data_IF_592519403066
#
_entry.id   IF_592519403066
#
_cell.length_a   1.000
_cell.length_b   1.000
_cell.length_c   1.000
_cell.angle_alpha   90.00
_cell.angle_beta   90.00
_cell.angle_gamma   90.00
#
_symmetry.space_group_name_H-M   'P 1'
#
loop_
_entity.id
_entity.type
_entity.pdbx_description
1 polymer ?
#
# COMPACT_ATOMS: atom_id res chain seq x y z
N UNK A 1 -14.14 24.17 -14.31
CA UNK A 1 -15.06 22.83 -14.14
C UNK A 1 -16.17 23.84 -13.55
N UNK A 2 -17.78 23.86 -13.68
CA UNK A 2 -18.97 23.64 -12.91
C UNK A 2 -18.60 22.91 -11.48
N UNK A 3 -19.92 23.34 -10.66
CA UNK A 3 -19.82 22.61 -9.42
C UNK A 3 -20.80 21.17 -10.34
N UNK A 4 -20.28 20.28 -10.08
CA UNK A 4 -21.01 18.65 -9.97
C UNK A 4 -21.36 17.87 -8.68
N UNK A 5 -22.77 17.40 -8.21
CA UNK A 5 -22.82 16.91 -7.61
C UNK A 5 -23.88 15.47 -7.96
N UNK A 6 -23.43 14.38 -7.26
CA UNK A 6 -23.60 13.37 -7.18
C UNK A 6 -24.14 12.49 -6.45
N UNK A 7 -25.12 12.05 -5.77
CA UNK A 7 -26.06 11.64 -4.53
C UNK A 7 -26.08 10.03 -4.93
N UNK A 8 -25.98 9.00 -4.60
CA UNK A 8 -26.28 8.18 -4.24
C UNK A 8 -26.24 7.15 -3.10
N UNK A 9 -26.64 6.32 -3.11
CA UNK A 9 -27.26 5.10 -2.06
C UNK A 9 -26.77 3.69 -2.29
N UNK A 10 -25.87 3.55 -1.30
CA UNK A 10 -25.16 1.70 -1.31
C UNK A 10 -25.09 0.96 -0.31
N UNK A 11 -25.65 -0.17 -0.06
CA UNK A 11 -25.28 -0.87 1.35
C UNK A 11 -26.11 -0.06 2.60
N UNK A 12 -27.32 0.85 2.13
CA UNK A 12 -27.88 1.14 3.20
C UNK A 12 -27.51 2.51 3.99
N UNK A 13 -26.54 2.98 3.02
CA UNK A 13 -25.91 4.30 3.25
C UNK A 13 -25.28 4.99 2.13
N UNK A 14 -26.01 6.84 2.54
CA UNK A 14 -26.11 7.22 1.45
C UNK A 14 -24.60 8.13 1.26
N UNK A 15 -23.97 8.77 0.32
CA UNK A 15 -23.04 8.80 -0.18
C UNK A 15 -22.93 10.30 -1.14
N UNK A 16 -22.25 10.99 -1.42
CA UNK A 16 -21.64 12.13 -2.33
C UNK A 16 -20.47 12.43 -2.76
N UNK A 17 -20.72 12.71 -3.87
CA UNK A 17 -19.61 12.98 -4.61
C UNK A 17 -19.50 14.23 -5.41
N UNK A 18 -19.18 15.30 -4.96
CA UNK A 18 -18.96 16.46 -5.19
C UNK A 18 -17.47 17.10 -5.62
N UNK A 19 -17.72 18.00 -7.27
CA UNK A 19 -16.63 18.42 -7.82
C UNK A 19 -16.71 20.07 -8.25
N UNK A 20 -15.38 20.78 -8.81
CA UNK A 20 -15.59 21.69 -9.02
C UNK A 20 -15.50 23.07 -8.18
N UNK A 21 -15.56 23.12 -6.96
CA UNK A 21 -16.44 23.99 -6.10
C UNK A 21 -14.48 24.35 -5.15
N UNK A 22 -14.48 23.18 -4.65
CA UNK A 22 -12.39 23.31 -4.36
C UNK A 22 -11.78 22.78 -4.73
N UNK A 23 -10.87 23.68 -4.51
CA UNK A 23 -9.22 23.11 -5.00
C UNK A 23 -9.10 23.21 -6.24
N UNK A 24 -9.48 24.15 -7.07
CA UNK A 24 -9.67 24.88 -8.47
C UNK A 24 -8.07 24.76 -9.16
N UNK A 25 -7.15 24.65 -8.39
CA UNK A 25 -5.74 24.40 -9.13
C UNK A 25 -5.48 23.04 -9.43
N UNK A 26 -6.06 22.20 -8.58
CA UNK A 26 -5.43 20.84 -8.75
C UNK A 26 -5.67 20.19 -9.74
N UNK A 27 -5.48 19.20 -10.29
CA UNK A 27 -5.39 18.57 -12.18
C UNK A 27 -7.13 17.74 -11.38
N UNK A 28 -7.22 17.10 -10.89
CA UNK A 28 -8.95 16.92 -10.55
C UNK A 28 -8.78 16.62 -8.43
N UNK A 29 -10.40 17.41 -7.93
CA UNK A 29 -10.41 17.56 -6.80
C UNK A 29 -11.84 16.23 -6.42
N UNK A 30 -12.17 15.65 -5.77
CA UNK A 30 -13.00 15.37 -5.11
C UNK A 30 -13.91 15.51 -3.75
N UNK A 31 -14.36 16.12 -3.56
CA UNK A 31 -15.21 15.85 -2.08
C UNK A 31 -16.43 14.39 -1.96
N UNK A 32 -15.76 13.77 -1.16
CA UNK A 32 -16.31 12.34 -0.86
C UNK A 32 -16.99 12.86 0.41
N UNK A 33 -18.15 12.28 0.43
CA UNK A 33 -18.99 12.40 1.44
C UNK A 33 -19.93 11.22 2.30
N UNK A 34 -19.47 10.61 3.44
CA UNK A 34 -21.38 9.69 4.06
C UNK A 34 -21.18 10.00 5.32
N UNK A 35 -22.56 10.54 5.63
CA UNK A 35 -23.00 11.15 6.92
C UNK A 35 -22.43 12.70 6.40
N UNK A 36 -22.18 13.08 7.91
CA UNK A 36 -21.43 14.38 8.04
C UNK A 36 -19.26 14.18 7.90
N UNK A 37 -19.38 13.12 8.16
CA UNK A 37 -17.96 12.91 7.44
C UNK A 37 -17.74 13.21 5.69
N UNK A 38 -16.65 14.26 5.83
CA UNK A 38 -16.03 14.70 4.33
C UNK A 38 -14.52 14.98 4.51
N UNK A 39 -14.07 14.32 3.19
CA UNK A 39 -12.83 14.46 2.52
C UNK A 39 -12.71 14.77 1.58
N UNK A 40 -11.59 16.16 1.20
CA UNK A 40 -11.43 16.46 0.08
C UNK A 40 -10.63 15.66 -0.39
N UNK A 41 -10.09 15.37 -1.72
CA UNK A 41 -9.64 14.54 -2.24
C UNK A 41 -8.78 15.68 -3.40
N UNK A 42 -7.98 15.30 -3.69
CA UNK A 42 -7.07 16.42 -4.88
C UNK A 42 -6.29 14.88 -5.35
N UNK A 43 -5.97 15.28 -6.83
CA UNK A 43 -5.10 14.84 -7.88
C UNK A 43 -4.31 15.49 -8.67
N UNK A 44 -3.08 15.91 -8.58
CA UNK A 44 -2.05 16.43 -9.20
C UNK A 44 -0.92 15.82 -10.25
N UNK A 45 -0.93 15.65 -11.63
CA UNK A 45 0.42 15.25 -12.37
C UNK A 45 1.32 16.18 -12.35
N UNK A 46 2.29 16.18 -12.87
CA UNK A 46 3.52 16.81 -13.38
C UNK A 46 3.59 16.68 -14.79
N UNK A 47 3.03 17.36 -15.86
CA UNK A 47 3.33 17.63 -17.28
C UNK A 47 4.19 17.00 -17.78
N UNK A 48 5.73 16.77 -17.26
CA UNK A 48 7.26 16.17 -17.38
C UNK A 48 7.21 15.03 -16.88
N UNK A 49 7.40 13.60 -17.25
CA UNK A 49 8.38 12.75 -16.89
C UNK A 49 9.25 13.12 -16.05
N UNK A 50 9.71 12.69 -15.43
CA UNK A 50 11.13 11.94 -13.76
C UNK A 50 11.97 10.85 -14.78
N UNK A 51 13.25 11.41 -14.68
CA UNK A 51 14.33 10.01 -15.10
C UNK A 51 14.65 9.51 -14.40
N UNK A 52 13.69 8.46 -14.04
CA UNK A 52 13.42 7.49 -12.68
C UNK A 52 12.92 6.20 -13.52
N UNK A 53 13.80 5.20 -12.39
CA UNK A 53 13.03 3.66 -13.19
C UNK A 53 11.84 3.06 -12.55
N UNK A 54 11.18 3.59 -11.45
CA UNK A 54 9.87 3.59 -10.74
C UNK A 54 9.15 4.64 -10.48
N UNK A 55 7.67 4.54 -10.99
CA UNK A 55 6.54 5.51 -10.70
C UNK A 55 6.80 5.91 -9.88
N UNK A 56 6.99 7.71 -9.52
CA UNK A 56 6.97 8.56 -8.18
C UNK A 56 5.49 8.70 -8.17
N UNK A 57 4.86 7.91 -7.35
CA UNK A 57 3.45 8.25 -6.55
C UNK A 57 3.43 8.57 -5.36
N UNK A 58 2.91 9.53 -5.27
CA UNK A 58 3.12 10.41 -3.27
C UNK A 58 1.64 10.27 -2.97
N UNK A 59 1.24 9.63 -1.80
CA UNK A 59 -0.45 10.01 -1.18
C UNK A 59 0.20 10.48 0.37
N UNK A 60 -1.07 11.17 0.56
CA UNK A 60 -0.46 12.20 1.77
C UNK A 60 -2.49 11.58 2.64
N UNK A 61 -2.55 11.18 3.73
CA UNK A 61 -3.40 11.67 4.59
C UNK A 61 -3.83 12.72 5.62
N UNK A 62 -4.29 13.69 5.52
CA UNK A 62 -4.28 14.86 6.28
C UNK A 62 -5.60 14.46 7.29
N UNK A 63 -5.42 14.70 8.77
CA UNK A 63 -6.05 14.62 9.72
C UNK A 63 -5.94 16.26 10.07
N UNK A 64 -7.28 16.86 10.10
CA UNK A 64 -7.25 18.26 10.45
C UNK A 64 -8.27 18.41 12.02
N UNK A 65 -7.67 18.47 12.99
CA UNK A 65 -8.36 18.83 14.43
C UNK A 65 -9.47 19.49 14.30
N UNK A 66 -9.73 20.89 13.27
CA UNK A 66 -11.11 21.48 13.16
C UNK A 66 -11.87 20.60 12.19
N UNK A 67 -11.33 18.97 11.94
CA UNK A 67 -12.69 18.62 11.54
C UNK A 67 -13.76 17.75 12.59
N UNK A 68 -13.21 17.47 13.66
CA UNK A 68 -13.89 17.23 14.68
C UNK A 68 -14.10 17.95 15.93
N UNK A 69 -14.43 19.30 15.22
CA UNK A 69 -14.47 20.33 16.01
C UNK A 69 -13.36 20.49 17.63
N UNK A 70 -11.93 20.19 16.88
CA UNK A 70 -11.39 20.22 18.22
C UNK A 70 -9.94 21.10 17.76
N UNK A 71 -9.19 21.37 19.23
CA UNK A 71 -7.68 22.34 18.63
C UNK A 71 -6.76 20.99 18.97
N UNK A 72 -5.70 21.65 18.09
CA UNK A 72 -4.33 20.54 17.78
C UNK A 72 -4.27 20.36 19.62
N UNK A 73 -3.61 19.30 20.08
CA UNK A 73 -3.36 19.05 21.59
C UNK A 73 -1.94 19.62 22.05
N UNK A 74 -1.07 19.68 20.74
CA UNK A 74 0.35 20.31 21.08
C UNK A 74 0.75 21.18 21.79
N UNK A 75 1.52 21.66 22.09
CA UNK A 75 2.25 23.00 22.71
C UNK A 75 2.08 24.21 21.38
N UNK A 76 2.18 23.91 20.51
CA UNK A 76 2.60 25.02 19.53
C UNK A 76 1.01 25.08 18.88
N UNK A 77 -0.02 24.31 18.85
CA UNK A 77 -1.39 24.37 19.23
C UNK A 77 -1.49 23.92 17.61
N UNK A 78 -0.72 23.53 16.72
CA UNK A 78 -0.48 23.03 15.33
C UNK A 78 -0.39 22.01 15.02
N UNK A 79 -0.95 21.16 13.96
CA UNK A 79 -0.97 19.85 13.55
C UNK A 79 0.72 20.09 12.52
N UNK A 80 1.45 19.19 13.18
CA UNK A 80 3.04 19.12 12.85
C UNK A 80 3.49 17.79 11.89
N UNK A 81 3.18 16.79 12.45
CA UNK A 81 3.88 15.23 11.66
C UNK A 81 2.44 14.86 11.98
N UNK A 82 2.25 13.90 10.37
CA UNK A 82 1.63 12.89 10.55
C UNK A 82 1.14 11.83 11.59
N UNK A 83 0.55 11.69 12.26
CA UNK A 83 -0.46 10.36 12.89
C UNK A 83 0.43 9.31 12.47
N UNK A 84 0.07 7.78 13.14
CA UNK A 84 0.29 6.95 12.93
C UNK A 84 -0.89 6.62 12.25
N UNK A 85 -1.96 6.72 12.72
CA UNK A 85 -3.53 6.18 11.48
C UNK A 85 -3.12 7.34 10.05
N UNK A 86 -2.35 8.01 10.45
CA UNK A 86 -2.38 8.94 8.85
C UNK A 86 -1.16 8.61 8.03
N UNK A 87 -0.69 8.59 8.64
CA UNK A 87 0.40 6.97 7.83
C UNK A 87 -0.12 5.90 7.23
N UNK A 88 -0.85 5.24 8.23
CA UNK A 88 -1.32 3.70 7.72
C UNK A 88 -2.97 4.31 6.65
N UNK A 89 -3.49 5.49 6.54
CA UNK A 89 -4.67 5.73 6.01
C UNK A 89 -3.82 6.08 4.33
N UNK A 90 -2.97 6.96 4.20
CA UNK A 90 -2.17 7.27 2.97
C UNK A 90 -0.91 5.67 2.59
N UNK A 91 -1.17 5.02 3.22
CA UNK A 91 -0.23 3.40 2.42
C UNK A 91 -2.01 2.72 2.19
N UNK A 92 -2.53 2.67 2.98
CA UNK A 92 -4.27 1.82 2.42
C UNK A 92 -4.80 2.58 0.90
N UNK A 93 -3.96 4.08 0.75
CA UNK A 93 -5.12 4.67 -0.40
C UNK A 93 -3.97 4.32 -1.60
N UNK A 94 -2.87 4.53 -1.66
CA UNK A 94 -1.21 4.16 -2.15
C UNK A 94 -1.50 2.80 -2.84
N UNK A 95 -1.49 1.68 -2.18
CA UNK A 95 -1.13 0.48 -2.25
C UNK A 95 -1.92 -0.03 -3.55
N UNK A 96 -3.21 0.43 -3.51
CA UNK A 96 -4.44 -0.28 -4.66
C UNK A 96 -3.88 1.11 -5.58
N UNK A 97 -3.86 1.78 -5.56
CA UNK A 97 -4.02 2.76 -6.85
C UNK A 97 -2.74 2.91 -7.51
N UNK A 98 -1.38 2.28 -7.51
CA UNK A 98 -0.74 2.07 -7.66
C UNK A 98 -0.42 1.15 -8.62
N UNK A 99 -0.81 0.29 -8.21
CA UNK A 99 -1.41 -0.99 -9.27
C UNK A 99 -2.34 -1.40 -10.35
N UNK A 100 -2.78 0.11 -10.58
CA UNK A 100 -3.57 0.69 -11.45
C UNK A 100 -3.32 1.33 -12.70
N UNK A 101 -1.72 1.69 -12.65
CA UNK A 101 -1.01 2.74 -13.35
C UNK A 101 -0.69 1.86 -14.36
N UNK A 102 -0.25 2.25 -15.82
CA UNK A 102 0.72 1.50 -16.90
C UNK A 102 1.52 1.37 -16.62
N UNK A 103 2.78 0.21 -16.97
CA UNK A 103 3.99 0.01 -16.49
C UNK A 103 4.72 1.30 -17.73
N UNK A 104 5.78 1.94 -17.33
CA UNK A 104 6.50 2.98 -18.04
C UNK A 104 5.47 4.13 -17.71
N UNK A 105 4.91 4.38 -16.85
CA UNK A 105 4.31 5.82 -16.13
C UNK A 105 5.00 6.20 -15.47
N UNK A 106 5.93 7.82 -15.80
CA UNK A 106 6.84 8.16 -15.22
C UNK A 106 6.72 9.85 -14.76
N UNK A 107 5.94 10.69 -14.86
CA UNK A 107 5.42 11.74 -14.09
C UNK A 107 5.05 11.88 -12.41
N UNK A 108 5.43 12.11 -12.08
CA UNK A 108 5.26 12.78 -10.56
C UNK A 108 3.61 12.50 -10.16
N UNK A 109 3.05 12.33 -9.61
CA UNK A 109 1.54 12.27 -9.05
C UNK A 109 1.30 12.28 -7.73
N UNK A 110 0.85 13.24 -7.19
CA UNK A 110 0.36 13.41 -5.93
C UNK A 110 -0.99 13.10 -5.29
N UNK A 111 -1.28 12.36 -4.84
CA UNK A 111 -2.70 12.62 -4.32
C UNK A 111 -3.17 12.68 -2.87
N UNK A 112 -3.22 14.09 -2.31
CA UNK A 112 -3.71 14.29 -0.73
C UNK A 112 -5.24 14.41 -0.30
N UNK A 113 -5.12 13.10 0.27
CA UNK A 113 -6.50 13.48 1.45
C UNK A 113 -6.74 14.43 2.50
N UNK A 114 -7.92 15.36 2.67
CA UNK A 114 -7.86 16.11 3.57
C UNK A 114 -9.37 15.99 4.40
N UNK A 115 -9.60 15.37 5.39
CA UNK A 115 -10.71 15.32 6.47
C UNK A 115 -10.53 17.03 6.56
N UNK A 116 -12.40 17.48 6.00
CA UNK A 116 -12.75 18.70 6.28
C UNK A 116 -13.88 18.41 7.29
N UNK A 117 -14.22 17.12 7.28
CA UNK A 117 -15.50 17.31 8.69
C UNK A 117 -15.76 16.03 9.18
N UNK A 118 -15.65 15.74 10.26
CA UNK A 118 -15.65 14.31 10.91
C UNK A 118 -16.64 13.91 12.27
N UNK A 119 -18.00 13.04 11.81
CA UNK A 119 -18.85 13.00 12.69
C UNK A 119 -18.62 12.02 13.87
N UNK A 120 -17.39 11.56 13.66
CA UNK A 120 -17.22 9.87 14.96
C UNK A 120 -18.05 8.91 14.68
N UNK A 121 -18.69 8.85 13.74
CA UNK A 121 -19.47 7.45 13.31
C UNK A 121 -19.29 7.19 12.12
N UNK A 122 -18.71 7.88 10.97
CA UNK A 122 -18.31 6.91 10.02
C UNK A 122 -16.72 7.28 9.81
N UNK A 123 -16.22 6.09 9.00
CA UNK A 123 -14.74 6.34 9.28
C UNK A 123 -14.45 6.77 7.84
N UNK A 124 -13.48 8.20 7.87
CA UNK A 124 -12.97 8.83 6.94
C UNK A 124 -12.01 8.44 6.10
N UNK A 125 -11.09 7.11 6.16
CA UNK A 125 -10.29 6.29 6.18
C UNK A 125 -10.71 5.88 4.46
N UNK A 126 -11.65 4.66 4.57
CA UNK A 126 -12.02 3.48 3.34
C UNK A 126 -12.63 4.48 2.08
N UNK A 127 -12.92 5.78 2.58
CA UNK A 127 -13.79 6.57 1.80
C UNK A 127 -13.01 6.95 0.83
N UNK A 128 -11.77 7.09 1.21
CA UNK A 128 -10.94 8.45 0.93
C UNK A 128 -10.21 7.42 -0.83
N UNK A 129 -10.58 5.88 -0.28
CA UNK A 129 -10.03 5.34 -1.25
C UNK A 129 -10.46 5.31 -2.73
N UNK A 130 -11.80 5.49 -2.84
CA UNK A 130 -12.62 6.15 -3.95
C UNK A 130 -12.45 7.10 -3.89
N UNK A 131 -12.18 8.29 -3.15
CA UNK A 131 -12.19 9.83 -3.51
C UNK A 131 -11.16 9.94 -4.47
N UNK A 132 -9.79 9.37 -3.88
CA UNK A 132 -8.64 9.52 -4.73
C UNK A 132 -9.00 8.78 -5.95
N UNK A 133 -9.42 7.85 -6.39
CA UNK A 133 -9.49 7.10 -7.13
C UNK A 133 -10.94 7.98 -8.35
N UNK A 134 -12.00 8.81 -8.06
CA UNK A 134 -12.64 9.71 -8.71
C UNK A 134 -11.73 10.39 -9.14
N UNK A 135 -10.89 11.68 -8.09
CA UNK A 135 -10.37 12.71 -8.39
C UNK A 135 -9.37 12.62 -9.99
N UNK A 136 -8.95 11.17 -9.63
CA UNK A 136 -7.67 10.65 -10.92
C UNK A 136 -8.38 11.06 -11.93
N UNK A 137 -9.53 9.97 -12.43
CA UNK A 137 -10.52 10.04 -13.34
C UNK A 137 -11.01 11.79 -13.28
N UNK A 138 -11.16 12.38 -12.27
CA UNK A 138 -11.85 13.90 -12.97
C UNK A 138 -10.48 14.76 -13.62
N UNK A 139 -9.24 14.35 -13.06
CA UNK A 139 -8.20 14.89 -13.63
C UNK A 139 -7.53 14.23 -14.98
N UNK A 140 -8.20 12.81 -15.51
CA UNK A 140 -8.30 12.43 -16.69
C UNK A 140 -6.86 11.83 -17.01
N UNK A 141 -5.79 11.86 -16.01
CA UNK A 141 -4.94 10.86 -15.86
C UNK A 141 -4.92 9.46 -16.37
N UNK A 142 -3.98 8.71 -17.41
CA UNK A 142 -4.12 7.77 -17.22
C UNK A 142 -4.19 6.74 -16.55
N UNK A 143 -5.05 6.06 -16.49
CA UNK A 143 -5.14 5.54 -15.01
C UNK A 143 -6.01 3.92 -15.03
N UNK A 144 -6.09 3.17 -15.08
CA UNK A 144 -6.90 1.82 -15.15
C UNK A 144 -7.64 1.72 -13.93
N UNK A 145 -8.77 2.53 -13.64
CA UNK A 145 -9.60 2.18 -12.84
C UNK A 145 -10.81 2.46 -13.49
N UNK A 146 -11.86 2.39 -12.29
CA UNK A 146 -12.24 2.67 -11.19
C UNK A 146 -11.69 2.10 -10.30
N UNK A 147 -10.81 2.73 -9.24
CA UNK A 147 -10.70 1.47 -7.48
C UNK A 147 -11.33 2.36 -6.86
N UNK A 148 -11.90 0.94 -5.91
CA UNK A 148 -12.72 1.15 -4.93
C UNK A 148 -12.42 0.49 -3.63
N UNK A 149 -12.57 1.06 -2.13
CA UNK A 149 -12.26 -0.16 -1.08
C UNK A 149 -13.40 0.10 -0.30
N UNK A 150 -13.55 -0.92 0.07
CA UNK A 150 -14.77 -1.26 1.36
C UNK A 150 -14.17 -1.52 2.50
N UNK A 151 -14.61 -1.20 3.92
CA UNK A 151 -14.53 -1.94 4.79
C UNK A 151 -15.57 -3.19 5.23
N UNK A 152 -15.31 -4.15 5.34
CA UNK A 152 -16.67 -5.23 6.14
C UNK A 152 -16.11 -5.93 7.30
N UNK A 153 -16.96 -5.48 8.27
CA UNK A 153 -17.48 -5.94 9.39
C UNK A 153 -18.10 -7.38 9.49
N UNK A 154 -18.60 -8.25 10.52
CA UNK A 154 -19.37 -8.73 11.01
C UNK A 154 -20.13 -8.71 11.68
N UNK A 155 -21.20 -8.34 12.11
CA UNK A 155 -21.97 -7.94 13.28
C UNK A 155 -23.47 -8.98 13.22
N UNK A 156 -23.43 -9.47 14.70
CA UNK A 156 -24.84 -10.49 14.46
C UNK A 156 -25.09 -11.48 13.75
N UNK A 157 -23.26 -12.16 13.00
CA UNK A 157 -23.06 -12.95 11.68
C UNK A 157 -23.36 -12.62 10.56
N UNK A 158 -23.86 -11.40 10.66
CA UNK A 158 -23.92 -10.97 8.99
C UNK A 158 -22.96 -9.76 8.34
N UNK A 159 -22.52 -9.41 7.19
CA UNK A 159 -21.81 -8.72 6.88
C UNK A 159 -22.01 -7.22 6.27
N UNK A 160 -21.07 -5.76 6.92
CA UNK A 160 -21.47 -4.85 6.78
C UNK A 160 -21.03 -3.90 6.03
N UNK A 161 -21.29 -3.43 4.92
CA UNK A 161 -20.47 -2.74 4.39
C UNK A 161 -20.28 -1.24 4.75
N UNK A 162 -18.67 -0.39 5.14
CA UNK A 162 -18.54 0.61 5.53
C UNK A 162 -19.26 0.78 7.28
N UNK A 163 -18.78 -0.06 8.09
CA UNK A 163 -19.80 -0.42 9.55
C UNK A 163 -19.41 0.82 10.05
N UNK A 164 -20.27 1.43 10.60
CA UNK A 164 -19.40 2.58 11.77
C UNK A 164 -18.75 2.48 12.75
N UNK A 165 -18.02 2.94 13.99
CA UNK A 165 -17.10 2.90 14.73
C UNK A 165 -17.73 1.69 15.75
N UNK A 166 -18.93 1.49 16.53
CA UNK A 166 -19.85 1.24 16.95
C UNK A 166 -19.97 -0.07 16.58
N UNK A 167 -20.68 -0.59 15.80
CA UNK A 167 -20.67 -1.66 14.63
C UNK A 167 -18.87 -2.70 14.48
N UNK A 168 -18.46 -1.66 14.28
CA UNK A 168 -16.87 -2.23 14.45
C UNK A 168 -16.29 -2.95 15.67
N UNK A 169 -16.74 -2.12 16.72
CA UNK A 169 -16.00 -2.22 17.74
C UNK A 169 -16.86 -3.50 18.46
N UNK A 170 -18.41 -4.15 18.18
CA UNK A 170 -19.14 -4.99 18.05
C UNK A 170 -18.40 -6.54 17.42
N UNK A 171 -17.91 -6.37 16.54
CA UNK A 171 -17.23 -7.37 15.54
C UNK A 171 -15.74 -8.18 15.68
N UNK A 172 -16.18 -8.83 15.04
CA UNK A 172 -15.02 -10.02 15.32
C UNK A 172 -14.08 -10.13 13.93
N UNK A 173 -14.52 -9.34 12.82
CA UNK A 173 -14.03 -8.73 11.88
C UNK A 173 -13.63 -7.69 11.41
N UNK A 174 -12.56 -7.28 11.47
CA UNK A 174 -12.04 -5.68 10.40
C UNK A 174 -11.64 -6.36 9.02
N UNK A 175 -11.87 -6.16 8.30
CA UNK A 175 -11.27 -6.33 6.63
C UNK A 175 -11.53 -5.23 6.07
N UNK A 176 -10.37 -4.89 5.54
CA UNK A 176 -10.95 -3.89 4.26
C UNK A 176 -9.55 -4.47 3.17
N UNK A 177 -10.74 -4.44 2.15
CA UNK A 177 -10.71 -4.87 0.86
C UNK A 177 -10.35 -3.37 -0.33
N UNK A 178 -9.55 -3.26 -1.40
CA UNK A 178 -9.44 -2.59 -2.27
C UNK A 178 -9.23 -3.36 -3.80
N UNK A 179 -10.10 -2.56 -4.69
CA UNK A 179 -9.47 -3.49 -5.56
C UNK A 179 -10.48 -2.60 -6.83
N UNK A 180 -10.35 -3.22 -8.20
CA UNK A 180 -11.17 -2.91 -9.71
C UNK A 180 -12.43 -3.25 -9.52
N UNK A 181 -13.46 -3.50 -9.87
CA UNK A 181 -14.33 -4.39 -10.28
C UNK A 181 -14.34 -5.63 -10.50
N UNK A 182 -13.17 -6.19 -11.02
CA UNK A 182 -12.86 -7.81 -11.24
C UNK A 182 -12.11 -8.40 -10.57
N UNK A 183 -11.45 -7.61 -9.69
CA UNK A 183 -9.74 -8.16 -9.19
C UNK A 183 -9.74 -6.94 -7.83
N UNK A 184 -9.10 -8.04 -6.87
CA UNK A 184 -8.92 -7.20 -5.31
C UNK A 184 -7.47 -6.88 -5.45
N UNK A 185 -6.96 -5.66 -4.73
CA UNK A 185 -5.64 -5.31 -4.87
C UNK A 185 -4.61 -5.02 -3.90
N UNK A 186 -5.26 -4.89 -2.80
CA UNK A 186 -4.93 -4.79 -1.21
C UNK A 186 -6.26 -5.56 -0.39
N UNK A 187 -5.45 -5.81 0.71
CA UNK A 187 -6.06 -6.91 1.44
C UNK A 187 -5.44 -6.22 2.63
N UNK A 188 -6.33 -5.50 3.55
CA UNK A 188 -5.96 -5.69 5.36
C UNK A 188 -7.02 -6.26 6.32
N UNK A 189 -6.59 -6.78 6.98
CA UNK A 189 -7.64 -7.56 7.96
C UNK A 189 -6.62 -7.61 9.29
N UNK A 190 -7.89 -7.44 10.55
CA UNK A 190 -7.70 -7.82 12.01
C UNK A 190 -8.71 -8.39 12.56
N UNK A 191 -8.92 -10.41 12.59
CA UNK A 191 -9.66 -10.69 13.12
C UNK A 191 -9.51 -11.74 14.55
N UNK A 192 -11.07 -11.65 15.03
CA UNK A 192 -10.52 -12.65 16.16
C UNK A 192 -11.12 -14.26 16.17
N UNK A 193 -10.04 -14.86 15.60
CA UNK A 193 -9.87 -16.35 14.93
C UNK A 193 -11.25 -16.56 14.27
N UNK A 194 -11.61 -15.62 13.48
CA UNK A 194 -12.24 -15.96 12.46
C UNK A 194 -11.19 -17.06 10.93
N UNK A 195 -12.61 -17.84 11.21
CA UNK A 195 -12.16 -19.26 10.07
C UNK A 195 -11.49 -18.59 8.48
N UNK A 196 -10.43 -19.18 8.02
CA UNK A 196 -10.29 -19.23 6.22
C UNK A 196 -11.24 -19.24 5.58
N UNK A 197 -12.21 -19.86 5.83
CA UNK A 197 -13.48 -20.09 4.96
C UNK A 197 -14.28 -19.04 5.15
N UNK A 198 -14.36 -18.17 6.29
CA UNK A 198 -15.40 -17.19 6.55
C UNK A 198 -14.56 -16.06 5.96
N UNK A 199 -13.18 -16.22 5.72
CA UNK A 199 -12.30 -14.97 5.15
C UNK A 199 -12.79 -14.59 3.64
N UNK A 200 -12.43 -15.62 3.22
CA UNK A 200 -12.67 -15.96 1.72
C UNK A 200 -14.42 -15.51 1.17
N UNK A 201 -14.78 -15.89 2.32
CA UNK A 201 -16.72 -15.50 2.17
C UNK A 201 -16.74 -13.55 2.03
N UNK A 202 -16.26 -13.39 3.28
CA UNK A 202 -16.21 -11.41 3.53
C UNK A 202 -15.13 -10.88 2.39
N UNK A 203 -14.08 -11.64 1.93
CA UNK A 203 -13.45 -10.83 0.58
C UNK A 203 -14.25 -11.11 -0.67
N UNK A 204 -15.22 -12.10 -0.62
CA UNK A 204 -16.02 -12.27 -2.07
C UNK A 204 -17.20 -11.17 -2.10
N UNK A 205 -17.76 -11.11 -0.57
CA UNK A 205 -18.85 -9.89 -0.36
C UNK A 205 -18.37 -8.47 -0.65
N UNK A 206 -17.21 -8.38 -0.02
CA UNK A 206 -16.30 -6.96 -0.68
C UNK A 206 -15.93 -6.89 -1.77
N UNK A 207 -15.70 -7.77 -2.63
CA UNK A 207 -15.42 -7.46 -4.39
C UNK A 207 -16.58 -7.25 -4.52
N UNK A 208 -18.02 -7.73 -4.73
CA UNK A 208 -19.09 -7.56 -5.24
C UNK A 208 -19.25 -5.78 -4.43
N UNK A 209 -19.18 -5.39 -3.46
CA UNK A 209 -19.26 -3.79 -2.63
C UNK A 209 -18.69 -3.17 -3.54
N UNK A 210 -17.37 -3.51 -4.15
CA UNK A 210 -16.47 -2.80 -4.94
C UNK A 210 -17.02 -2.57 -6.30
N UNK A 211 -17.32 -3.02 -7.13
CA UNK A 211 -17.69 -3.32 -8.41
C UNK A 211 -19.04 -2.08 -8.24
N UNK A 212 -19.87 -1.99 -7.55
CA UNK A 212 -20.78 -1.21 -7.20
C UNK A 212 -20.15 -0.07 -7.27
N UNK A 213 -19.27 0.63 -5.75
CA UNK A 213 -18.74 1.24 -6.37
C UNK A 213 -18.43 2.08 -7.24
N UNK A 214 -17.81 1.20 -7.88
CA UNK A 214 -16.56 1.69 -9.33
C UNK A 214 -17.71 2.05 -9.77
N UNK A 215 -19.07 1.32 -10.75
CA UNK A 215 -19.94 1.85 -11.43
C UNK A 215 -20.33 3.42 -11.20
N UNK A 216 -20.08 3.39 -9.71
CA UNK A 216 -20.89 5.14 -9.12
C UNK A 216 -19.69 6.03 -9.80
N UNK A 217 -18.31 5.63 -9.17
CA UNK A 217 -17.54 6.27 -9.87
C UNK A 217 -17.13 6.49 -11.72
N UNK A 218 -17.69 5.37 -12.07
CA UNK A 218 -17.54 5.54 -13.54
C UNK A 218 -19.10 6.75 -14.22
N UNK A 219 -19.75 6.34 -13.84
CA UNK A 219 -20.81 7.62 -13.69
C UNK A 219 -20.70 8.70 -13.31
N UNK A 220 -19.66 8.96 -12.33
CA UNK A 220 -19.77 10.33 -11.92
C UNK A 220 -19.09 11.35 -12.51
N UNK A 221 -17.46 9.78 -13.33
CA UNK A 221 -16.29 10.26 -14.29
C UNK A 221 -17.41 11.48 -15.13
N UNK A 222 -18.47 10.06 -16.13
CA UNK A 222 -18.75 10.55 -17.21
C UNK A 222 -19.61 12.02 -17.35
N UNK A 223 -20.13 12.15 -16.14
CA UNK A 223 -20.88 13.65 -15.90
C UNK A 223 -19.78 14.74 -15.99
N UNK A 224 -18.50 14.38 -15.31
CA UNK A 224 -17.51 15.41 -15.37
C UNK A 224 -17.12 15.77 -16.59
N UNK A 225 -16.88 14.96 -17.52
CA UNK A 225 -16.21 14.88 -19.17
C UNK A 225 -15.21 15.00 -18.91
N UNK A 226 -14.11 14.56 -18.29
CA UNK A 226 -12.62 15.17 -17.74
C UNK A 226 -12.03 14.78 -19.07
N UNK A 227 -10.65 16.17 -20.11
CA UNK A 227 -10.08 16.16 -20.79
C UNK A 227 -9.14 15.28 -20.29
N UNK A 228 -8.84 13.96 -21.43
CA UNK A 228 -7.70 13.29 -21.27
C UNK A 228 -6.55 13.91 -20.58
N UNK A 229 -5.25 13.66 -19.79
CA UNK A 229 -4.12 14.52 -19.93
C UNK A 229 -3.16 13.50 -20.60
N UNK A 230 -2.75 14.46 -21.32
CA UNK A 230 -1.28 13.72 -22.55
C UNK A 230 -0.37 13.82 -21.64
N UNK A 231 0.04 12.23 -21.39
CA UNK A 231 1.13 11.38 -21.07
C UNK A 231 1.92 10.88 -21.77
N UNK A 232 3.47 10.59 -21.93
CA UNK A 232 3.41 9.62 -22.68
C UNK A 232 4.38 8.68 -22.07
N UNK A 233 3.90 7.66 -21.71
CA UNK A 233 4.28 6.29 -21.79
C UNK A 233 5.62 5.92 -22.19
N UNK A 234 6.49 5.42 -21.01
CA UNK A 234 7.66 5.16 -21.10
C UNK A 234 7.47 3.71 -21.92
N UNK A 235 7.85 3.23 -23.07
CA UNK A 235 7.74 2.17 -23.82
C UNK A 235 9.50 1.37 -24.30
N UNK A 236 9.89 0.28 -23.66
CA UNK A 236 10.81 -0.14 -24.50
C UNK A 236 11.08 -1.28 -25.34
N UNK A 237 11.50 -0.67 -26.88
CA UNK A 237 11.88 -1.65 -27.59
C UNK A 237 11.62 -2.88 -27.56
N UNK A 238 10.79 -3.54 -28.12
CA UNK A 238 10.91 -5.21 -28.16
C UNK A 238 11.70 -5.71 -28.87
N UNK A 239 12.14 -5.24 -29.75
CA UNK A 239 14.13 -5.73 -30.26
C UNK A 239 15.05 -5.48 -29.18
N UNK A 240 15.41 -4.67 -28.51
CA UNK A 240 15.80 -4.76 -27.31
C UNK A 240 15.47 -5.67 -26.43
N UNK A 241 14.22 -5.66 -26.01
CA UNK A 241 13.86 -7.09 -25.02
C UNK A 241 14.43 -8.33 -25.57
N UNK A 242 14.24 -8.59 -26.94
CA UNK A 242 14.76 -9.89 -27.32
C UNK A 242 16.16 -10.32 -27.28
N UNK A 243 16.91 -9.35 -27.66
CA UNK A 243 17.70 -9.22 -27.34
C UNK A 243 18.59 -9.47 -26.25
N UNK A 244 18.45 -8.59 -25.12
CA UNK A 244 18.73 -9.12 -23.84
C UNK A 244 18.19 -10.44 -23.79
N UNK A 245 17.11 -10.82 -23.67
CA UNK A 245 16.66 -11.62 -23.29
C UNK A 245 17.36 -13.36 -23.94
N UNK A 246 17.50 -12.94 -24.86
CA UNK A 246 18.29 -14.48 -26.01
C UNK A 246 20.00 -14.44 -25.53
N UNK A 247 20.38 -13.33 -25.16
CA UNK A 247 21.54 -13.02 -24.81
C UNK A 247 21.46 -13.81 -23.19
N UNK A 248 20.94 -13.62 -22.50
CA UNK A 248 21.03 -14.04 -21.03
C UNK A 248 20.11 -15.25 -20.50
N UNK A 249 19.02 -15.58 -21.48
CA UNK A 249 18.20 -16.74 -20.63
C UNK A 249 18.47 -17.84 -19.64
N UNK A 250 19.32 -18.35 -20.39
CA UNK A 250 20.01 -19.63 -20.10
C UNK A 250 21.11 -19.72 -19.35
N UNK A 251 21.68 -18.47 -18.98
CA UNK A 251 22.85 -17.93 -18.19
C UNK A 251 22.11 -18.11 -16.80
N UNK A 252 20.93 -16.96 -17.05
CA UNK A 252 20.19 -16.54 -15.92
C UNK A 252 19.50 -17.67 -15.36
N UNK A 253 18.40 -18.76 -16.24
CA UNK A 253 18.54 -19.98 -15.28
C UNK A 253 19.21 -20.70 -14.22
N UNK A 254 20.94 -20.58 -15.16
CA UNK A 254 21.89 -21.76 -14.63
C UNK A 254 21.92 -20.91 -12.61
N UNK A 255 22.69 -19.65 -13.24
CA UNK A 255 23.07 -18.73 -11.65
C UNK A 255 21.49 -18.93 -10.96
N UNK A 256 20.64 -18.70 -11.55
CA UNK A 256 19.26 -18.76 -10.14
C UNK A 256 19.51 -20.31 -9.56
N UNK A 257 19.90 -21.99 -10.36
CA UNK A 257 20.24 -22.92 -9.20
C UNK A 257 20.78 -22.60 -8.48
N UNK A 258 21.42 -21.52 -8.29
CA UNK A 258 22.44 -22.32 -6.85
C UNK A 258 21.88 -22.15 -5.74
N UNK A 259 21.80 -22.73 -4.42
CA UNK A 259 21.03 -23.01 -3.40
C UNK A 259 21.77 -22.40 -2.21
N UNK A 260 22.96 -21.87 -2.38
CA UNK A 260 23.30 -20.28 -1.64
C UNK A 260 23.27 -19.06 -1.90
N UNK A 261 22.59 -18.34 -0.93
CA UNK A 261 21.66 -17.29 -1.75
C UNK A 261 23.14 -16.11 -1.90
N UNK A 262 24.44 -16.23 -1.21
CA UNK A 262 24.95 -15.40 -1.53
C UNK A 262 25.83 -15.43 -3.34
N UNK A 263 26.57 -17.11 -3.02
CA UNK A 263 26.95 -17.43 -5.05
C UNK A 263 25.92 -17.06 -5.70
N UNK A 264 24.31 -17.48 -5.21
CA UNK A 264 23.43 -17.07 -6.57
C UNK A 264 23.37 -15.47 -6.68
N UNK A 265 23.52 -14.67 -5.64
CA UNK A 265 23.69 -12.90 -6.06
C UNK A 265 24.71 -12.48 -7.11
N UNK A 266 26.20 -13.63 -6.48
CA UNK A 266 26.84 -12.87 -7.43
C UNK A 266 27.06 -13.67 -8.67
N UNK A 267 26.57 -14.84 -8.94
CA UNK A 267 26.18 -15.62 -10.19
C UNK A 267 25.49 -14.52 -11.15
N UNK A 268 24.13 -14.38 -10.25
CA UNK A 268 23.31 -13.89 -11.12
C UNK A 268 23.89 -12.26 -11.76
N UNK A 269 24.74 -11.42 -11.14
CA UNK A 269 25.25 -9.99 -11.04
C UNK A 269 26.18 -10.60 -12.17
N UNK A 270 27.57 -11.50 -12.47
CA UNK A 270 28.05 -11.99 -13.37
C UNK A 270 27.37 -12.03 -14.63
N UNK A 271 26.01 -12.43 -14.54
CA UNK A 271 25.38 -12.92 -15.82
C UNK A 271 24.60 -11.23 -16.37
N UNK A 272 24.80 -10.63 -15.36
CA UNK A 272 24.18 -9.20 -15.89
C UNK A 272 24.77 -8.10 -16.27
N UNK A 273 26.42 -8.46 -15.61
CA UNK A 273 28.19 -7.53 -16.34
C UNK A 273 27.84 -8.16 -17.95
N UNK A 274 28.36 -9.88 -17.82
CA UNK A 274 28.63 -10.29 -19.26
C UNK A 274 26.91 -9.99 -20.37
N UNK A 275 26.18 -9.95 -20.02
CA UNK A 275 25.32 -9.32 -20.88
C UNK A 275 25.16 -7.87 -21.23
N UNK A 276 25.51 -6.78 -20.41
CA UNK A 276 25.52 -5.48 -20.48
C UNK A 276 27.51 -5.36 -21.60
N UNK A 277 28.26 -6.33 -21.35
CA UNK A 277 29.65 -6.42 -21.96
C UNK A 277 29.08 -6.41 -23.70
N UNK A 278 27.82 -6.80 -23.76
CA UNK A 278 27.59 -7.65 -25.00
C UNK A 278 27.09 -6.15 -25.87
N UNK A 279 27.34 -5.13 -24.88
CA UNK A 279 26.60 -4.00 -25.80
C UNK A 279 27.61 -2.71 -25.36
N UNK A 280 28.15 -2.16 -27.26
CA UNK A 280 28.75 -0.88 -27.02
C UNK A 280 28.37 0.44 -26.21
N UNK A 281 29.12 1.38 -26.03
CA UNK A 281 29.11 2.04 -25.48
C UNK A 281 28.39 3.37 -25.71
N UNK A 282 27.63 3.53 -26.82
CA UNK A 282 26.88 4.28 -27.45
C UNK A 282 25.75 4.03 -27.32
N UNK A 283 25.67 2.83 -27.27
CA UNK A 283 23.91 1.62 -27.25
C UNK A 283 23.90 2.06 -25.29
N UNK A 284 24.90 1.53 -24.69
CA UNK A 284 24.64 1.56 -22.77
C UNK A 284 24.49 3.15 -22.72
N UNK A 285 24.49 3.86 -23.21
CA UNK A 285 24.80 5.63 -23.01
C UNK A 285 23.32 5.96 -23.47
N UNK A 286 22.67 5.31 -24.75
CA UNK A 286 21.57 5.73 -24.98
C UNK A 286 20.37 5.12 -24.12
N UNK A 287 20.72 3.66 -24.36
CA UNK A 287 19.70 2.62 -23.34
C UNK A 287 20.47 1.76 -22.38
N UNK A 288 21.50 2.17 -21.71
CA UNK A 288 21.61 1.48 -20.22
C UNK A 288 20.08 1.08 -19.31
N UNK A 289 19.50 2.20 -19.29
CA UNK A 289 18.50 1.84 -18.08
C UNK A 289 17.54 0.85 -18.53
N UNK A 290 17.18 1.01 -19.79
CA UNK A 290 16.26 0.28 -19.97
C UNK A 290 16.78 -1.17 -20.21
N UNK A 291 17.99 -1.14 -20.59
CA UNK A 291 18.56 -2.70 -20.37
C UNK A 291 19.04 -3.05 -18.99
N UNK A 292 18.99 -2.52 -17.90
CA UNK A 292 18.90 -2.94 -16.70
C UNK A 292 18.13 -3.44 -16.32
N UNK A 293 16.72 -2.38 -16.86
CA UNK A 293 15.42 -2.62 -16.08
C UNK A 293 15.25 -4.44 -16.78
N UNK A 294 15.56 -4.40 -18.28
CA UNK A 294 15.05 -5.95 -18.61
C UNK A 294 15.50 -6.81 -18.29
N UNK A 295 17.46 -6.69 -17.68
CA UNK A 295 17.65 -7.43 -17.25
C UNK A 295 17.07 -7.78 -15.78
N UNK A 296 16.63 -7.32 -14.95
CA UNK A 296 15.90 -7.16 -14.00
C UNK A 296 14.49 -7.94 -13.65
N UNK A 297 13.98 -7.72 -15.45
CA UNK A 297 12.75 -8.59 -15.43
C UNK A 297 12.85 -9.68 -16.07
N UNK A 298 14.49 -10.41 -16.78
CA UNK A 298 14.83 -11.62 -17.23
C UNK A 298 14.90 -12.32 -16.02
N UNK A 299 15.27 -11.95 -15.10
CA UNK A 299 15.71 -12.39 -13.45
C UNK A 299 14.21 -13.01 -13.14
N UNK A 300 13.68 -12.15 -12.63
CA UNK A 300 11.79 -12.45 -12.39
C UNK A 300 11.40 -13.20 -12.91
N UNK A 301 11.08 -12.77 -14.08
CA UNK A 301 10.57 -13.72 -15.41
C UNK A 301 11.30 -15.47 -15.03
N UNK A 302 12.64 -15.75 -15.53
CA UNK A 302 13.13 -17.24 -15.37
C UNK A 302 12.50 -17.66 -13.87
N UNK A 303 13.20 -17.01 -12.90
CA UNK A 303 13.01 -17.30 -11.49
C UNK A 303 11.24 -17.88 -11.55
N UNK A 304 10.43 -17.01 -11.74
CA UNK A 304 9.02 -17.45 -11.62
C UNK A 304 8.98 -18.56 -13.09
N UNK A 305 9.25 -18.64 -13.66
CA UNK A 305 8.87 -20.06 -15.10
C UNK A 305 9.89 -21.10 -13.65
N UNK A 306 10.83 -20.92 -13.34
CA UNK A 306 11.45 -22.21 -12.88
C UNK A 306 10.35 -22.68 -11.66
N UNK A 307 10.30 -22.01 -11.01
CA UNK A 307 9.67 -22.32 -9.73
C UNK A 307 7.99 -23.27 -10.27
N UNK A 308 7.04 -22.37 -11.22
CA UNK A 308 5.92 -22.94 -12.05
C UNK A 308 6.04 -23.93 -12.81
N UNK A 309 7.26 -24.66 -13.47
CA UNK A 309 7.14 -25.40 -14.30
C UNK A 309 8.31 -26.97 -13.90
N UNK A 310 8.85 -25.96 -12.55
CA UNK A 310 10.00 -27.60 -11.80
C UNK A 310 9.32 -27.84 -10.79
N UNK A 311 8.42 -27.22 -9.44
CA UNK A 311 7.18 -27.14 -8.50
C UNK A 311 8.86 -27.04 -7.77
N UNK A 312 10.06 -26.52 -7.54
CA UNK A 312 10.81 -26.51 -6.69
C UNK A 312 11.51 -24.74 -6.60
N UNK A 313 11.90 -24.01 -5.42
CA UNK A 313 12.32 -22.69 -4.93
C UNK A 313 13.90 -22.81 -5.81
N UNK A 314 14.31 -21.94 -6.41
CA UNK A 314 15.56 -21.61 -6.32
C UNK A 314 16.65 -21.74 -5.67
N UNK A 315 16.25 -22.15 -4.13
CA UNK A 315 17.29 -22.48 -3.17
C UNK A 315 16.91 -24.34 -2.70
N UNK A 316 16.40 -24.56 -3.56
CA UNK A 316 16.29 -26.55 -3.84
C UNK A 316 15.21 -26.75 -2.96
N UNK A 317 14.13 -26.43 -2.55
CA UNK A 317 13.30 -26.26 -1.47
C UNK A 317 12.02 -26.52 -2.30
N UNK A 318 10.89 -27.42 -1.86
CA UNK A 318 9.68 -27.67 -1.92
C UNK A 318 8.96 -26.32 -2.24
N UNK A 319 7.57 -26.36 -2.96
CA UNK A 319 7.17 -25.06 -2.66
C UNK A 319 6.28 -25.21 -1.41
N UNK A 320 5.92 -25.99 -0.48
CA UNK A 320 5.04 -25.90 0.59
C UNK A 320 6.97 -25.70 1.83
N UNK A 321 8.11 -25.82 1.46
CA UNK A 321 9.05 -26.30 2.83
C UNK A 321 9.46 -24.72 3.13
N UNK A 322 9.25 -25.06 4.53
CA UNK A 322 10.13 -23.94 5.21
C UNK A 322 11.45 -23.57 5.50
N UNK A 323 12.19 -22.41 5.60
CA UNK A 323 13.22 -22.66 5.85
C UNK A 323 13.63 -23.22 7.30
N UNK A 324 14.56 -23.99 7.51
CA UNK A 324 14.68 -23.68 8.77
C UNK A 324 14.47 -23.00 10.19
N UNK A 325 14.05 -23.03 11.09
CA UNK A 325 13.78 -21.97 11.65
C UNK A 325 14.48 -22.53 13.62
N UNK A 326 14.42 -21.34 13.79
CA UNK A 326 15.15 -21.41 15.38
C UNK A 326 15.04 -20.30 15.87
N UNK A 327 14.66 -20.38 17.21
CA UNK A 327 14.42 -19.37 18.11
C UNK A 327 14.99 -19.80 19.53
N UNK A 328 15.38 -18.44 20.52
CA UNK A 328 15.91 -18.13 21.63
C UNK A 328 15.39 -17.05 22.43
N UNK A 329 15.55 -17.20 23.63
CA UNK A 329 14.82 -16.36 25.01
C UNK A 329 16.15 -16.14 25.45
N UNK A 330 15.72 -14.80 26.38
CA UNK A 330 16.88 -14.46 27.27
C UNK A 330 18.43 -13.84 26.89
N UNK A 331 18.37 -13.12 25.28
CA UNK A 331 19.60 -12.84 24.70
C UNK A 331 19.72 -11.59 25.01
N UNK A 332 18.97 -10.48 25.32
CA UNK A 332 19.21 -9.17 25.86
C UNK A 332 19.44 -9.02 27.62
N UNK A 333 20.27 -8.69 28.34
CA UNK A 333 20.31 -8.92 30.00
C UNK A 333 19.83 -7.72 30.82
N UNK A 334 19.15 -6.54 29.90
CA UNK A 334 18.90 -5.46 30.37
C UNK A 334 17.39 -5.29 30.01
N UNK A 335 16.58 -5.58 28.81
CA UNK A 335 15.24 -5.72 28.57
C UNK A 335 14.54 -6.39 29.62
N UNK A 336 12.95 -6.45 29.76
CA UNK A 336 12.29 -7.20 30.75
C UNK A 336 12.20 -8.85 30.06
N UNK A 337 12.26 -8.88 28.93
CA UNK A 337 12.09 -10.31 27.78
C UNK A 337 12.54 -9.99 26.67
N UNK A 338 13.62 -10.98 25.68
CA UNK A 338 14.03 -10.70 24.56
C UNK A 338 13.70 -12.07 23.66
N UNK A 339 14.06 -11.91 22.29
CA UNK A 339 14.18 -13.04 21.73
C UNK A 339 14.56 -12.97 20.44
N UNK A 340 15.61 -13.81 20.04
CA UNK A 340 15.78 -13.91 18.76
C UNK A 340 15.24 -14.97 17.88
N UNK A 341 14.62 -14.55 16.75
CA UNK A 341 14.14 -15.34 15.42
C UNK A 341 15.02 -15.44 14.43
N UNK A 342 14.98 -16.95 13.99
CA UNK A 342 15.99 -16.63 12.90
C UNK A 342 15.18 -18.02 11.91
N UNK A 343 14.79 -17.61 11.04
CA UNK A 343 13.99 -18.81 9.36
C UNK A 343 15.38 -18.37 7.98
N UNK A 344 16.58 -19.16 8.24
CA UNK A 344 17.18 -19.56 7.25
C UNK A 344 18.14 -18.41 7.41
N UNK A 345 18.48 -17.20 6.44
CA UNK A 345 19.57 -15.70 6.64
C UNK A 345 18.71 -15.02 7.22
N UNK A 346 17.70 -14.83 7.63
CA UNK A 346 16.37 -13.50 7.91
C UNK A 346 16.33 -13.68 9.71
N UNK A 347 16.70 -12.68 10.40
CA UNK A 347 16.58 -12.49 11.69
C UNK A 347 15.85 -11.23 11.95
N UNK A 348 14.90 -11.48 13.24
CA UNK A 348 14.36 -10.66 14.12
C UNK A 348 15.05 -10.57 15.70
N UNK A 349 15.46 -9.84 16.26
CA UNK A 349 15.97 -9.49 17.40
C UNK A 349 14.38 -8.41 17.89
N UNK A 350 13.95 -9.16 18.92
CA UNK A 350 12.70 -9.00 20.04
C UNK A 350 13.28 -8.09 20.82
N UNK A 351 12.81 -6.88 21.54
CA UNK A 351 12.58 -6.90 23.14
C UNK A 351 11.48 -6.26 23.48
N UNK A 352 11.65 -6.67 25.30
CA UNK A 352 10.12 -6.13 25.50
C UNK A 352 10.42 -5.40 26.68
N UNK A 353 9.30 -4.67 27.03
CA UNK A 353 9.78 -3.62 28.35
C UNK A 353 8.28 -3.35 28.85
N UNK A 354 8.40 -4.30 29.97
CA UNK A 354 6.90 -3.90 30.81
C UNK A 354 7.01 -2.35 31.62
N UNK A 355 5.61 -1.57 31.32
CA UNK A 355 5.84 -0.58 31.85
C UNK A 355 4.54 -0.43 32.81
N UNK A 356 4.68 0.47 33.69
CA UNK A 356 3.21 0.65 34.42
C UNK A 356 1.94 1.05 34.27
N UNK A 357 0.54 0.98 34.48
CA UNK A 357 -0.54 1.12 33.77
C UNK A 357 -0.67 2.42 33.01
N UNK A 358 -0.03 3.18 34.14
CA UNK A 358 -0.26 4.82 33.57
C UNK A 358 0.64 5.21 32.56
N UNK A 359 1.23 4.74 31.82
CA UNK A 359 2.47 4.39 31.09
C UNK A 359 1.76 4.30 29.56
N UNK A 360 0.60 4.42 29.59
CA UNK A 360 0.24 4.42 28.33
C UNK A 360 0.19 5.13 27.30
N UNK A 361 0.21 5.00 25.73
CA UNK A 361 -0.03 6.11 24.86
C UNK A 361 -1.25 6.88 24.56
N UNK A 362 -1.19 7.99 24.98
CA UNK A 362 -2.55 9.03 24.50
C UNK A 362 -2.86 9.42 23.33
N UNK A 363 -3.80 8.69 21.97
CA UNK A 363 -4.17 9.03 20.93
C UNK A 363 -5.20 10.10 21.44
N UNK A 364 -4.49 11.35 20.82
CA UNK A 364 -5.57 12.23 19.92
C UNK A 364 -5.57 12.64 18.67
N UNK A 365 -6.59 12.23 18.17
CA UNK A 365 -6.84 12.08 17.19
C UNK A 365 -7.97 13.03 16.61
N UNK A 366 -9.03 13.27 15.18
CA UNK A 366 -10.10 13.31 14.72
C UNK A 366 -11.22 12.52 15.09
N UNK A 367 -10.50 10.98 15.27
CA UNK A 367 -11.84 10.09 15.76
C UNK A 367 -11.86 10.15 17.61
N UNK A 368 -13.03 9.29 18.13
CA UNK A 368 -12.83 8.93 19.55
C UNK A 368 -11.18 9.27 19.91
N UNK A 369 -10.81 9.75 21.16
CA UNK A 369 -9.70 9.67 21.75
C UNK A 369 -9.76 8.24 22.78
N UNK A 370 -8.72 7.44 22.27
CA UNK A 370 -8.23 6.38 22.88
C UNK A 370 -6.34 6.12 23.24
N UNK A 371 -6.59 5.31 24.09
CA UNK A 371 -5.47 4.60 24.73
C UNK A 371 -4.87 3.59 24.07
N UNK A 372 -3.46 3.24 24.13
CA UNK A 372 -2.65 2.32 23.55
C UNK A 372 -1.82 1.96 24.61
N UNK A 373 -2.11 0.68 25.17
CA UNK A 373 -1.41 -0.13 26.39
C UNK A 373 0.10 -1.05 25.66
N UNK A 374 -0.31 -1.72 24.51
CA UNK A 374 0.10 -2.32 23.60
C UNK A 374 1.07 -1.31 22.55
N UNK A 375 2.52 -1.37 22.33
CA UNK A 375 3.09 -0.71 21.90
C UNK A 375 4.05 -1.72 20.76
N UNK A 376 3.90 -2.06 19.59
CA UNK A 376 4.61 -2.18 18.61
C UNK A 376 5.39 -1.65 17.75
N UNK A 377 7.19 -1.63 17.91
CA UNK A 377 7.79 -0.96 16.78
C UNK A 377 8.37 -1.73 16.04
N UNK A 378 8.51 -1.29 14.96
CA UNK A 378 9.37 -2.06 14.21
C UNK A 378 10.32 -1.15 13.24
N UNK A 379 11.77 -1.74 13.32
CA UNK A 379 13.30 -1.03 12.68
C UNK A 379 13.41 -1.75 12.12
N UNK A 380 13.82 -1.18 10.89
CA UNK A 380 14.37 -2.05 9.63
C UNK A 380 16.01 -1.34 8.93
N UNK A 381 17.26 -1.00 9.66
CA UNK A 381 17.62 -0.09 9.43
C UNK A 381 18.30 -0.73 8.04
N UNK A 382 19.14 -0.12 7.40
CA UNK A 382 20.21 0.04 6.19
C UNK A 382 20.92 -1.49 6.39
N UNK A 383 21.61 -2.12 7.06
CA UNK A 383 22.35 -3.18 7.29
C UNK A 383 21.34 -4.56 7.09
N UNK A 384 19.65 -4.25 7.22
CA UNK A 384 19.08 -5.21 7.32
C UNK A 384 19.13 -6.14 5.74
N UNK A 385 19.97 -5.10 4.64
CA UNK A 385 19.59 -5.64 3.18
C UNK A 385 21.21 -5.55 3.16
N UNK A 386 22.32 -5.20 3.99
CA UNK A 386 23.68 -5.28 3.65
C UNK A 386 23.54 -3.62 2.72
N UNK A 387 22.88 -2.51 3.20
CA UNK A 387 23.12 -1.03 2.30
C UNK A 387 23.30 -0.63 3.43
N UNK A 388 23.88 0.78 2.93
CA UNK A 388 24.29 2.18 3.36
C UNK A 388 23.59 2.58 3.26
N UNK A 389 22.65 3.67 4.20
CA UNK A 389 21.85 4.57 3.90
C UNK A 389 22.01 5.70 5.60
N UNK A 390 21.02 6.36 5.59
CA UNK A 390 20.94 7.42 6.53
C UNK A 390 19.67 6.71 7.42
N UNK A 391 19.99 7.31 8.64
CA UNK A 391 19.17 6.93 9.75
C UNK A 391 18.23 8.19 9.81
N UNK A 392 17.04 8.20 9.85
CA UNK A 392 16.06 9.66 10.12
C UNK A 392 14.95 9.30 10.44
N UNK A 393 15.12 7.82 11.59
CA UNK A 393 13.83 7.22 12.25
C UNK A 393 13.16 6.52 11.08
N UNK A 394 11.80 6.14 11.46
CA UNK A 394 11.22 5.15 10.99
C UNK A 394 10.29 5.75 9.49
N UNK A 395 10.46 5.20 8.77
CA UNK A 395 10.05 5.34 7.48
C UNK A 395 8.21 5.14 7.52
N UNK A 396 7.87 5.49 6.89
CA UNK A 396 6.09 4.74 6.66
C UNK A 396 5.45 3.28 6.10
N UNK A 397 7.04 2.76 5.65
CA UNK A 397 7.23 0.84 5.61
C UNK A 397 7.02 0.52 6.82
N UNK A 398 8.02 0.82 7.75
CA UNK A 398 8.44 0.29 8.80
C UNK A 398 7.03 0.82 9.77
N UNK A 399 6.69 1.47 10.16
CA UNK A 399 5.37 2.20 10.69
C UNK A 399 4.39 1.22 10.32
N UNK A 400 3.81 0.60 8.83
CA UNK A 400 3.03 0.08 8.18
C UNK A 400 3.10 -1.61 8.49
N UNK A 401 4.44 -2.24 8.66
CA UNK A 401 4.54 -3.39 8.91
C UNK A 401 4.44 -3.88 10.49
N UNK A 402 5.52 -2.46 11.60
CA UNK A 402 5.32 -2.52 12.87
C UNK A 402 3.32 -2.47 13.19
N UNK A 403 2.68 -2.01 12.61
CA UNK A 403 0.82 -1.85 12.44
C UNK A 403 0.71 -3.42 12.53
N UNK A 404 0.70 -4.00 11.30
CA UNK A 404 0.22 -5.18 10.79
C UNK A 404 0.73 -6.01 12.13
N UNK A 405 1.85 -6.00 12.30
CA UNK A 405 2.60 -7.06 13.58
C UNK A 405 1.84 -6.67 14.98
N UNK A 406 1.43 -5.99 15.23
CA UNK A 406 0.59 -5.47 16.11
C UNK A 406 -0.43 -5.53 16.36
N UNK A 407 -1.85 -5.59 14.95
CA UNK A 407 -2.52 -6.48 15.06
C UNK A 407 -3.29 -7.62 15.13
N UNK A 408 -1.93 -8.46 14.95
CA UNK A 408 -1.89 -9.84 14.54
C UNK A 408 -1.75 -10.25 16.09
N UNK A 409 -0.99 -10.06 16.72
CA UNK A 409 -0.73 -9.87 18.39
C UNK A 409 -1.97 -9.50 19.41
N UNK A 410 -2.34 -8.44 18.60
CA UNK A 410 -3.53 -7.60 19.89
C UNK A 410 -4.62 -8.94 20.71
N UNK A 411 -5.17 -9.55 19.90
CA UNK A 411 -6.36 -10.73 20.15
C UNK A 411 -5.49 -11.82 20.75
N UNK A 412 -4.46 -12.10 20.60
CA UNK A 412 -3.72 -13.34 21.55
C UNK A 412 -2.78 -12.81 22.63
N UNK A 413 -2.99 -11.68 23.36
CA UNK A 413 -2.43 -10.95 24.65
C UNK A 413 -2.71 -11.25 25.50
N UNK A 414 -2.49 -11.56 26.42
CA UNK A 414 -3.23 -11.81 28.17
C UNK A 414 -3.60 -10.66 28.70
#
# INVERSE_FOLDING_TARGET
MNKIVDTFELFGKEYTFETGELAKQAGGAVVVRQGDTMVLVTATASTQAKDLDFFPLTVDFEERMYAAGKLPGGFIKREARPSEKAILTARMIDRPLRSAFPDGFRNELQVIATVLSADQINQPDVICIMGASAALLVAGVPFEGPIAGVRVARVDGEYVVNPSFDELDSSDLDLVVAGSSDAIYMIEASANEVSEDEMLDAMTFAQSAIAEFCEVQRRFAAKCNPAPLKIAIHEIEESLRQRVFSAGAEKMRSALRNPDKQVRMSDVAAVKEEVLAGFTEDELNASGKNIRALLKELEKSTMRDMVLSEGERVDGRKIDEVRQVTSSVGYLPRAHGSGLFTRGQTQVLSALTLGMLSEWQRIDTIDVSEGKRYLHHYNFPPFCTGEIGFMRGPKRREIGHGALAERALLPVLP
#
